data_IF_040861560459
#
_entry.id   IF_040861560459
#
_cell.length_a   1.000
_cell.length_b   1.000
_cell.length_c   1.000
_cell.angle_alpha   90.00
_cell.angle_beta   90.00
_cell.angle_gamma   90.00
#
_symmetry.space_group_name_H-M   'P 1'
#
loop_
_entity.id
_entity.type
_entity.pdbx_description
1 polymer ?
#
# COMPACT_ATOMS: atom_id res chain seq x y z
N UNK A 1 10.35 -52.90 25.04
CA UNK A 1 9.50 -51.91 24.98
C UNK A 1 10.00 -50.60 24.24
N UNK A 2 9.15 -51.01 22.65
CA UNK A 2 9.93 -50.23 21.59
C UNK A 2 8.79 -48.75 21.80
N UNK A 3 9.28 -47.65 22.17
CA UNK A 3 8.48 -46.55 21.88
C UNK A 3 8.35 -46.01 20.60
N UNK A 4 7.12 -46.57 20.04
CA UNK A 4 6.69 -46.06 18.97
C UNK A 4 5.98 -44.53 19.90
N UNK A 5 7.02 -43.64 19.34
CA UNK A 5 7.19 -42.12 18.80
C UNK A 5 6.09 -41.48 17.82
N UNK A 6 4.92 -41.39 17.88
CA UNK A 6 3.79 -40.97 16.46
C UNK A 6 5.12 -39.72 16.09
N UNK A 7 5.41 -39.58 14.48
CA UNK A 7 5.52 -38.46 13.68
C UNK A 7 5.08 -37.30 14.22
N UNK A 8 5.98 -36.26 14.29
CA UNK A 8 5.30 -34.62 14.36
C UNK A 8 4.15 -34.41 14.05
N UNK A 9 3.55 -33.98 13.96
CA UNK A 9 2.15 -34.17 12.90
C UNK A 9 2.29 -32.65 11.92
N UNK A 10 2.80 -32.68 10.62
CA UNK A 10 3.14 -31.85 10.07
C UNK A 10 1.45 -31.18 9.79
N UNK A 11 2.08 -29.65 10.80
CA UNK A 11 1.15 -28.50 10.20
C UNK A 11 1.15 -28.20 8.90
N UNK A 12 0.15 -28.06 7.96
CA UNK A 12 -0.14 -28.47 6.72
C UNK A 12 0.01 -26.77 7.11
N UNK A 13 0.98 -26.09 6.58
CA UNK A 13 1.04 -24.48 6.18
C UNK A 13 -0.16 -23.98 5.15
N UNK A 14 -1.19 -23.49 5.69
CA UNK A 14 -2.05 -22.98 4.52
C UNK A 14 -1.55 -22.26 3.51
N UNK A 15 -1.84 -22.30 2.09
CA UNK A 15 -1.14 -21.77 1.02
C UNK A 15 -1.52 -19.90 1.51
N UNK A 16 -0.80 -19.09 1.71
CA UNK A 16 -1.24 -17.57 2.14
C UNK A 16 -2.24 -17.45 0.39
N UNK A 17 -3.34 -16.46 1.51
CA UNK A 17 -4.32 -16.13 0.70
C UNK A 17 -3.97 -15.07 -0.04
N UNK A 18 -4.18 -14.19 -0.95
CA UNK A 18 -4.18 -12.82 -1.70
C UNK A 18 -3.75 -11.89 -1.11
N UNK A 19 -4.44 -11.36 0.25
CA UNK A 19 -3.96 -10.65 1.02
C UNK A 19 -2.60 -10.82 1.71
N UNK A 20 -2.56 -12.12 2.09
CA UNK A 20 -1.17 -12.43 3.21
C UNK A 20 -0.21 -11.94 2.13
N UNK A 21 0.07 -12.67 0.44
CA UNK A 21 0.86 -12.43 -0.16
C UNK A 21 1.10 -11.06 -0.40
N UNK A 22 0.26 -10.31 -0.68
CA UNK A 22 0.07 -8.60 -1.07
C UNK A 22 0.58 -7.86 0.45
N UNK A 23 0.54 -8.42 1.73
CA UNK A 23 1.13 -7.66 2.92
C UNK A 23 2.47 -7.85 2.95
N UNK A 24 2.83 -9.28 2.40
CA UNK A 24 4.49 -9.48 2.67
C UNK A 24 4.99 -9.11 1.73
N UNK A 25 4.47 -8.63 0.29
CA UNK A 25 5.20 -7.87 -0.62
C UNK A 25 5.16 -6.52 -0.62
N UNK A 26 3.98 -5.69 -0.42
CA UNK A 26 3.85 -4.19 -0.36
C UNK A 26 3.84 -3.77 0.90
N UNK A 27 3.49 -4.11 2.19
CA UNK A 27 3.61 -3.50 3.11
C UNK A 27 5.41 -2.73 3.55
N UNK A 28 5.54 -1.74 3.86
CA UNK A 28 7.38 -1.17 4.03
C UNK A 28 7.07 -2.23 5.69
N UNK A 29 8.25 -2.60 5.68
CA UNK A 29 9.07 -3.00 7.31
C UNK A 29 9.56 -1.90 7.98
N UNK A 30 9.32 -1.65 8.84
CA UNK A 30 9.66 -0.93 10.62
C UNK A 30 10.91 -1.80 11.12
N UNK A 31 12.35 -1.09 10.34
CA UNK A 31 13.69 -1.42 11.02
C UNK A 31 13.61 -0.92 12.72
N UNK A 32 14.57 -1.87 13.64
CA UNK A 32 14.92 -1.15 14.15
C UNK A 32 15.04 0.45 14.94
N UNK A 33 16.20 0.41 14.01
CA UNK A 33 16.25 2.28 13.50
C UNK A 33 15.13 3.18 13.36
N UNK A 34 13.82 2.61 13.58
CA UNK A 34 12.36 3.06 13.19
C UNK A 34 12.31 4.24 11.86
N UNK A 35 12.94 3.54 10.93
CA UNK A 35 12.72 3.92 9.58
C UNK A 35 12.27 2.53 8.44
N UNK A 36 11.47 2.90 7.76
CA UNK A 36 10.20 1.77 7.28
C UNK A 36 11.37 1.93 5.26
N UNK A 37 10.71 0.59 5.48
CA UNK A 37 11.63 0.14 4.15
C UNK A 37 11.07 -0.91 3.32
N UNK A 38 10.63 -0.18 1.78
CA UNK A 38 9.95 -0.84 0.66
C UNK A 38 10.15 -1.78 0.00
N UNK A 39 10.00 -2.76 -0.40
CA UNK A 39 10.23 -4.14 -0.94
C UNK A 39 10.59 -2.88 -2.89
N UNK A 40 12.39 -3.25 -2.35
CA UNK A 40 12.84 -2.37 -3.34
C UNK A 40 12.89 -3.66 -5.12
N UNK A 41 12.37 -4.92 -5.20
CA UNK A 41 12.47 -5.79 -6.03
C UNK A 41 11.35 -5.78 -6.86
N UNK A 42 10.21 -5.79 -6.59
CA UNK A 42 8.99 -5.27 -7.50
C UNK A 42 8.80 -4.45 -8.20
N UNK A 43 8.76 -4.43 -9.37
CA UNK A 43 8.99 -3.05 -10.15
C UNK A 43 7.15 -3.40 -11.15
N UNK A 44 6.76 -4.41 -11.31
CA UNK A 44 5.57 -4.58 -11.59
C UNK A 44 4.52 -5.42 -10.88
N UNK A 45 3.70 -5.17 -10.62
CA UNK A 45 2.37 -6.47 -9.76
C UNK A 45 0.84 -5.98 -10.94
N UNK A 46 0.78 -6.83 -11.71
CA UNK A 46 -0.55 -7.55 -12.03
C UNK A 46 -1.56 -7.93 -11.39
N UNK A 47 -2.65 -7.43 -10.53
CA UNK A 47 -3.84 -8.04 -9.94
C UNK A 47 -5.00 -7.70 -10.90
N UNK A 48 -4.09 -8.06 -12.12
CA UNK A 48 -5.85 -8.18 -13.00
C UNK A 48 -6.80 -9.30 -12.57
N UNK A 49 -8.38 -8.75 -12.56
CA UNK A 49 -9.08 -9.50 -12.38
C UNK A 49 -9.06 -10.12 -10.64
N UNK A 50 -8.69 -9.84 -9.89
CA UNK A 50 -8.05 -10.78 -8.85
C UNK A 50 -9.56 -10.15 -7.58
N UNK A 51 -10.45 -9.73 -7.96
CA UNK A 51 -11.56 -9.58 -6.85
C UNK A 51 -11.25 -8.87 -5.36
N UNK A 52 -10.08 -7.86 -6.06
CA UNK A 52 -9.62 -6.95 -4.82
C UNK A 52 -11.04 -6.09 -4.09
N UNK A 53 -11.66 -5.54 -5.05
CA UNK A 53 -13.12 -4.62 -4.94
C UNK A 53 -12.48 -3.75 -3.82
N UNK A 54 -13.55 -3.15 -3.39
CA UNK A 54 -13.08 -1.53 -2.62
C UNK A 54 -12.39 -1.49 -1.06
N UNK A 55 -12.86 -2.82 -0.42
CA UNK A 55 -11.92 -2.76 0.90
C UNK A 55 -10.22 -3.42 0.12
N UNK A 56 -10.21 -3.90 -0.65
CA UNK A 56 -8.80 -4.44 -1.20
C UNK A 56 -8.14 -3.47 -1.64
N UNK A 57 -8.78 -2.65 -2.18
CA UNK A 57 -7.95 -1.04 -3.31
C UNK A 57 -7.75 -0.10 -1.61
N UNK A 58 -8.35 -0.45 -0.54
CA UNK A 58 -8.12 0.81 0.53
C UNK A 58 -6.76 -0.08 1.27
N UNK A 59 -6.67 -1.42 1.30
CA UNK A 59 -5.69 -2.05 1.46
C UNK A 59 -4.28 -1.54 0.76
N UNK A 60 -4.12 -1.44 -0.50
CA UNK A 60 -3.31 -1.16 -1.34
C UNK A 60 -3.11 0.05 -1.34
N UNK A 61 -3.62 0.76 -0.73
CA UNK A 61 -3.67 2.63 -0.84
C UNK A 61 -2.91 2.46 0.45
N UNK A 62 -3.02 1.81 1.21
CA UNK A 62 -2.70 2.03 2.82
C UNK A 62 -1.41 1.46 3.00
N UNK A 63 -0.95 -0.11 1.91
CA UNK A 63 0.51 -0.20 1.53
C UNK A 63 1.41 0.47 0.78
N UNK A 64 0.97 0.90 -0.05
CA UNK A 64 1.43 1.82 -1.36
C UNK A 64 2.38 3.10 -0.63
N UNK A 65 1.17 3.82 0.46
CA UNK A 65 1.10 5.03 1.29
C UNK A 65 2.74 5.41 1.47
N UNK A 66 3.38 6.96 1.17
CA UNK A 66 4.14 6.95 1.82
C UNK A 66 4.11 7.03 3.29
N UNK A 67 5.54 6.72 4.02
CA UNK A 67 6.09 6.70 5.22
C UNK A 67 6.76 7.76 5.82
N UNK A 68 6.83 8.45 6.47
CA UNK A 68 7.71 9.33 7.72
C UNK A 68 8.70 8.64 8.25
N UNK A 69 9.46 8.61 8.32
CA UNK A 69 11.16 8.17 9.20
C UNK A 69 11.32 8.57 10.40
N UNK A 70 11.87 8.02 11.77
CA UNK A 70 12.33 8.69 12.42
C UNK A 70 12.78 10.40 12.39
N UNK A 71 13.91 10.58 11.48
CA UNK A 71 14.25 11.58 11.13
C UNK A 71 13.78 12.57 10.33
N UNK A 72 12.35 12.44 10.19
CA UNK A 72 11.36 13.31 9.35
C UNK A 72 10.79 12.80 7.83
N UNK A 73 12.25 12.52 7.23
CA UNK A 73 11.94 12.35 5.78
C UNK A 73 11.30 11.54 5.74
N UNK A 74 9.85 11.62 4.39
CA UNK A 74 9.31 10.32 3.47
C UNK A 74 10.01 9.68 2.56
N UNK A 75 9.55 8.55 2.84
CA UNK A 75 9.96 7.68 2.32
C UNK A 75 8.48 6.68 1.37
N UNK A 76 9.30 6.18 0.42
CA UNK A 76 7.96 6.22 -0.61
C UNK A 76 9.00 4.59 -1.23
N UNK A 77 7.66 3.79 -2.03
CA UNK A 77 8.72 2.64 -3.01
C UNK A 77 9.25 3.10 -4.47
N UNK A 78 9.95 3.31 -4.46
CA UNK A 78 11.28 3.93 -5.79
C UNK A 78 11.08 3.07 -6.92
N UNK A 79 11.03 1.79 -7.11
CA UNK A 79 10.98 0.92 -7.91
C UNK A 79 9.97 0.80 -8.53
N UNK A 80 8.65 0.14 -7.92
CA UNK A 80 7.31 0.12 -8.52
C UNK A 80 6.90 0.69 -9.43
N UNK A 81 6.59 0.46 -10.70
CA UNK A 81 6.70 1.46 -11.94
C UNK A 81 5.25 0.92 -12.24
N UNK A 82 4.60 -0.16 -12.91
CA UNK A 82 3.22 -0.83 -12.92
C UNK A 82 2.49 -1.07 -11.84
N UNK A 83 1.17 -0.75 -11.65
CA UNK A 83 0.03 -2.06 -10.94
C UNK A 83 -1.04 -2.15 -12.00
N UNK A 84 -1.60 -3.32 -12.48
CA UNK A 84 -3.04 -3.08 -13.51
C UNK A 84 -3.78 -3.83 -12.16
N UNK A 85 -5.30 -3.38 -12.43
CA UNK A 85 -6.08 -3.39 -11.11
C UNK A 85 -6.86 -3.61 -12.39
N UNK A 86 -7.00 -3.77 -13.81
CA UNK A 86 -8.23 -4.20 -14.40
C UNK A 86 -9.12 -4.94 -13.50
N UNK A 87 -10.56 -4.96 -14.28
CA UNK A 87 -12.02 -5.67 -13.95
C UNK A 87 -11.58 -6.59 -12.43
N UNK A 88 -11.24 -5.23 -11.49
CA UNK A 88 -11.32 -5.63 -9.72
C UNK A 88 -12.69 -4.73 -9.10
N UNK A 89 -13.51 -4.14 -10.00
CA UNK A 89 -14.52 -3.27 -9.26
C UNK A 89 -14.11 -3.06 -7.69
N UNK A 90 -13.39 -1.99 -7.79
CA UNK A 90 -12.87 -1.50 -6.70
C UNK A 90 -13.95 -0.04 -5.96
N UNK A 91 -14.68 0.46 -7.35
CA UNK A 91 -15.77 0.92 -6.95
C UNK A 91 -15.02 2.69 -6.34
N UNK A 92 -15.68 3.88 -6.18
CA UNK A 92 -15.51 5.31 -6.01
C UNK A 92 -14.60 5.45 -4.56
N UNK A 93 -14.76 4.94 -3.72
CA UNK A 93 -14.12 5.06 -2.23
C UNK A 93 -12.74 4.14 -2.57
N UNK A 94 -12.82 3.43 -3.32
CA UNK A 94 -11.48 2.63 -3.61
C UNK A 94 -10.52 3.04 -4.59
N UNK A 95 -10.75 3.49 -5.59
CA UNK A 95 -9.93 4.48 -6.00
C UNK A 95 -9.54 6.07 -5.58
N UNK A 96 -10.62 6.66 -4.64
CA UNK A 96 -10.20 7.63 -4.17
C UNK A 96 -8.93 7.13 -2.75
N UNK A 97 -9.22 6.62 -2.16
CA UNK A 97 -8.01 5.84 -1.26
C UNK A 97 -6.89 5.56 -2.08
N UNK A 98 -6.83 5.24 -2.99
CA UNK A 98 -5.96 4.84 -4.42
C UNK A 98 -5.12 6.25 -4.83
N UNK A 99 -6.07 6.85 -5.09
CA UNK A 99 -5.37 8.50 -5.65
C UNK A 99 -4.96 9.19 -4.16
N UNK A 100 -5.27 8.95 -3.13
CA UNK A 100 -4.39 10.03 -2.12
C UNK A 100 -3.46 9.87 -1.41
N UNK A 101 -3.26 8.02 -1.63
CA UNK A 101 -1.84 7.93 -1.41
C UNK A 101 -0.53 7.79 -2.40
N UNK A 102 -1.26 8.02 -3.40
CA UNK A 102 -0.30 7.93 -4.59
C UNK A 102 0.13 9.37 -5.02
N UNK A 103 -1.23 10.79 -4.22
CA UNK A 103 -0.62 12.03 -4.51
C UNK A 103 0.91 12.18 -3.90
N UNK A 104 1.33 12.92 -4.81
CA UNK A 104 2.70 13.74 -4.55
C UNK A 104 2.56 14.55 -3.05
N UNK A 105 3.87 14.41 -2.44
CA UNK A 105 3.90 14.81 -1.24
C UNK A 105 5.59 16.20 -1.65
N UNK A 106 4.93 17.19 -1.16
CA UNK A 106 6.06 17.98 -1.23
C UNK A 106 6.83 17.81 -0.16
N UNK A 107 8.44 17.76 0.01
CA UNK A 107 9.18 17.36 1.19
C UNK A 107 9.75 19.04 0.92
N UNK A 108 9.55 19.62 1.97
CA UNK A 108 9.98 20.76 2.19
C UNK A 108 11.03 20.47 3.80
N UNK A 109 12.43 21.49 2.18
CA UNK A 109 13.58 21.23 3.32
C UNK A 109 13.78 22.14 4.52
N UNK A 110 13.22 21.51 5.73
CA UNK A 110 13.44 22.35 6.95
C UNK A 110 13.07 23.51 7.65
N UNK A 111 11.61 23.44 7.38
CA UNK A 111 11.18 24.29 8.45
C UNK A 111 9.90 23.38 8.92
N UNK A 112 9.59 23.40 10.21
CA UNK A 112 8.75 23.52 11.13
C UNK A 112 7.61 23.91 10.47
N UNK A 113 6.32 22.98 10.42
CA UNK A 113 5.46 22.71 10.76
C UNK A 113 4.15 21.61 11.20
N UNK A 114 3.78 21.17 12.20
CA UNK A 114 2.97 20.44 12.48
C UNK A 114 1.79 20.66 12.62
N UNK A 115 1.06 21.19 11.72
CA UNK A 115 0.11 21.91 11.46
C UNK A 115 -0.59 20.83 9.66
N UNK A 116 -1.20 20.20 9.89
CA UNK A 116 -2.11 19.99 8.48
C UNK A 116 -2.11 21.32 7.86
N UNK A 117 -1.54 21.29 6.49
CA UNK A 117 -1.67 22.13 5.53
C UNK A 117 -2.72 21.34 4.49
N UNK A 118 -4.28 21.68 5.10
CA UNK A 118 -5.21 21.54 4.31
C UNK A 118 -5.41 23.05 3.42
N UNK A 119 -4.17 23.46 2.59
CA UNK A 119 -3.23 24.41 1.74
C UNK A 119 -2.58 23.63 0.73
N UNK A 120 -3.09 22.80 0.31
CA UNK A 120 -2.74 22.38 -1.45
C UNK A 120 -4.14 23.03 -2.31
N UNK A 121 -3.84 23.83 -2.68
CA UNK A 121 -4.29 24.15 -4.25
C UNK A 121 -5.69 23.01 -4.31
N UNK A 122 -6.68 24.05 -4.13
CA UNK A 122 -8.14 23.90 -5.30
C UNK A 122 -7.65 22.98 -6.81
N UNK A 123 -7.39 22.26 -6.50
CA UNK A 123 -7.73 20.74 -7.69
C UNK A 123 -9.50 20.65 -7.01
N UNK A 124 -10.22 21.75 -7.84
CA UNK A 124 -11.70 21.44 -7.28
C UNK A 124 -12.08 19.71 -8.20
N UNK A 125 -11.89 19.12 -7.30
CA UNK A 125 -12.22 17.57 -7.57
C UNK A 125 -13.34 17.37 -8.33
N UNK A 126 -14.55 18.70 -7.58
CA UNK A 126 -15.63 18.75 -8.46
C UNK A 126 -15.93 19.77 -9.81
N UNK A 127 -14.83 20.00 -10.61
CA UNK A 127 -14.70 20.91 -11.74
C UNK A 127 -14.45 19.53 -12.92
N UNK A 128 -13.82 18.16 -12.52
CA UNK A 128 -14.21 17.47 -13.26
C UNK A 128 -15.54 16.42 -13.38
N UNK A 129 -16.14 16.56 -11.96
CA UNK A 129 -17.50 15.56 -12.24
C UNK A 129 -18.40 16.48 -12.52
N UNK A 130 -18.23 17.86 -12.43
CA UNK A 130 -19.28 18.78 -13.23
C UNK A 130 -19.11 19.13 -14.39
N UNK A 131 -18.00 18.51 -15.08
CA UNK A 131 -17.47 18.36 -16.50
C UNK A 131 -18.48 17.38 -17.43
N UNK A 132 -18.56 15.91 -16.75
CA UNK A 132 -18.72 15.04 -17.36
C UNK A 132 -20.27 14.35 -16.95
N UNK A 133 -21.09 15.41 -16.80
CA UNK A 133 -22.81 15.04 -16.40
C UNK A 133 -23.65 15.47 -17.54
#
# INVERSE_FOLDING_TARGET
GDGDTPPPKMVRRRAPNLKQRLSEVLIPVLNPMRNWNFNTRVTGLNLSNASIGPEGAKFLASALHGRRNADGTWVFNSVLRSLNLEFNSIGDEGAVALFEALAPRWVTDGADDASDVSGHSEFDQNEWMRSTA
#
